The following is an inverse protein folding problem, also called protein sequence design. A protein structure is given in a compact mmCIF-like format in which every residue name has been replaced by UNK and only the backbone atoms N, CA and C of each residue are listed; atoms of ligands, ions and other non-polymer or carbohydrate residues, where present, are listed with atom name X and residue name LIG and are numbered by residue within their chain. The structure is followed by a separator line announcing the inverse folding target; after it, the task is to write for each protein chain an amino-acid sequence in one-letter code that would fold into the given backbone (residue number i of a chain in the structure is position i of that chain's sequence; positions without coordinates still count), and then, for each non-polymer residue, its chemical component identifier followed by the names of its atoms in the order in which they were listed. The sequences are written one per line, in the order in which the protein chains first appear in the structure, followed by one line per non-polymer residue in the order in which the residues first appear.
data_IF_969582981090
#
_entry.id   IF_969582981090
#
_cell.length_a   1.000
_cell.length_b   1.000
_cell.length_c   1.000
_cell.angle_alpha   90.00
_cell.angle_beta   90.00
_cell.angle_gamma   90.00
#
_symmetry.space_group_name_H-M   'P 1'
#
loop_
_entity.id
_entity.type
_entity.pdbx_description
1 polymer ?
#
# COMPACT_ATOMS: atom_id res chain seq x y z
N UNK A 1 -33.55 -3.85 3.56
CA UNK A 1 -32.40 -3.60 2.57
C UNK A 1 -31.56 -3.56 3.85
N UNK A 2 -30.43 -4.22 4.43
CA UNK A 2 -29.51 -4.03 5.49
C UNK A 2 -28.70 -3.32 4.74
N UNK A 3 -28.31 -2.12 5.65
CA UNK A 3 -27.09 -1.07 5.19
C UNK A 3 -26.14 -1.92 5.82
N UNK A 4 -24.98 -2.48 4.75
CA UNK A 4 -23.65 -2.75 5.76
C UNK A 4 -22.93 -2.10 5.98
N UNK A 5 -23.04 -1.98 6.87
CA UNK A 5 -22.61 -1.41 8.07
C UNK A 5 -20.79 -1.30 8.10
N UNK A 6 -19.93 -0.06 7.57
CA UNK A 6 -18.55 -0.96 7.09
C UNK A 6 -17.66 -0.73 8.38
N UNK A 7 -17.09 -1.57 8.46
CA UNK A 7 -16.24 -2.40 9.47
C UNK A 7 -14.81 -1.81 9.54
N UNK A 8 -14.81 -0.69 10.68
CA UNK A 8 -13.37 -0.35 11.11
C UNK A 8 -12.19 -1.41 11.28
N UNK A 9 -11.34 -1.28 10.48
CA UNK A 9 -9.96 -2.39 10.71
C UNK A 9 -9.19 -1.73 11.19
N UNK A 10 -8.35 -2.76 11.63
CA UNK A 10 -7.19 -1.54 12.36
C UNK A 10 -5.62 -1.91 11.13
N UNK A 11 -5.55 -3.03 10.06
CA UNK A 11 -5.12 -2.73 9.32
C UNK A 11 -5.73 -3.37 7.98
N UNK A 12 -5.24 -3.43 6.77
CA UNK A 12 -5.70 -4.45 5.79
C UNK A 12 -4.95 -5.24 5.56
N UNK A 13 -6.19 -5.91 4.73
CA UNK A 13 -6.00 -7.95 5.06
C UNK A 13 -4.63 -8.21 3.93
N UNK A 14 -3.56 -7.32 4.11
CA UNK A 14 -2.46 -7.17 2.69
C UNK A 14 -1.28 -8.06 4.35
N UNK A 15 -0.57 -9.30 3.34
CA UNK A 15 0.83 -9.35 3.90
C UNK A 15 1.19 -7.95 3.93
N UNK A 16 2.39 -7.93 4.61
CA UNK A 16 3.46 -6.36 5.26
C UNK A 16 4.69 -7.05 3.89
N UNK A 17 5.12 -6.00 3.36
CA UNK A 17 6.48 -6.40 2.63
C UNK A 17 6.20 -5.73 1.12
N UNK A 18 7.41 -6.03 0.08
CA UNK A 18 7.25 -5.04 -1.15
C UNK A 18 6.23 -5.57 -1.96
N UNK A 19 6.20 -4.23 -2.50
CA UNK A 19 4.67 -4.72 -3.40
C UNK A 19 5.52 -3.93 -4.93
N UNK A 20 5.69 -4.13 -5.98
CA UNK A 20 5.96 -3.73 -6.93
C UNK A 20 4.50 -3.46 -7.93
N UNK A 21 4.72 -2.25 -9.08
CA UNK A 21 3.44 -1.95 -10.11
C UNK A 21 3.32 -3.62 -10.72
N UNK A 22 2.22 -3.91 -11.01
CA UNK A 22 1.93 -5.15 -12.09
C UNK A 22 2.39 -5.61 -13.26
N UNK A 23 2.65 -4.48 -13.95
CA UNK A 23 3.07 -3.99 -15.41
C UNK A 23 5.00 -4.05 -15.17
N UNK A 24 5.15 -4.17 -13.66
CA UNK A 24 6.53 -4.24 -13.97
C UNK A 24 7.13 -5.33 -13.13
N UNK A 25 8.13 -6.31 -13.62
CA UNK A 25 8.54 -7.96 -13.34
C UNK A 25 9.86 -7.45 -12.06
N UNK A 26 8.75 -8.54 -11.05
CA UNK A 26 9.98 -8.31 -9.49
C UNK A 26 11.49 -8.11 -9.46
N UNK A 27 11.95 -8.72 -10.59
CA UNK A 27 13.65 -9.00 -10.81
C UNK A 27 14.33 -7.26 -11.16
N UNK A 28 13.18 -6.47 -11.86
CA UNK A 28 12.92 -5.28 -12.85
C UNK A 28 12.64 -4.12 -11.98
N UNK A 29 12.57 -4.69 -10.96
CA UNK A 29 11.81 -3.27 -9.52
C UNK A 29 12.43 -2.04 -9.80
N UNK A 30 12.06 -0.93 -9.27
CA UNK A 30 13.07 -0.10 -9.01
C UNK A 30 12.00 1.23 -8.09
N UNK A 31 13.17 2.20 -7.69
CA UNK A 31 11.97 2.80 -6.35
C UNK A 31 10.77 3.31 -7.38
N UNK A 32 10.65 3.49 -8.57
CA UNK A 32 9.56 4.25 -9.24
C UNK A 32 8.24 3.51 -8.97
N UNK A 33 8.28 2.27 -9.00
CA UNK A 33 7.42 1.09 -9.56
C UNK A 33 7.48 0.17 -8.46
N UNK A 34 7.94 0.40 -6.80
CA UNK A 34 7.78 -0.56 -5.81
C UNK A 34 7.89 0.85 -4.30
N UNK A 35 5.97 -0.34 -3.38
CA UNK A 35 5.89 0.24 -2.59
C UNK A 35 6.72 -0.66 -1.42
N UNK A 36 6.50 0.21 -0.10
CA UNK A 36 6.63 -0.93 1.02
C UNK A 36 5.44 -0.77 2.06
N UNK A 37 4.69 -1.80 2.07
CA UNK A 37 3.78 -2.08 2.82
C UNK A 37 3.80 -2.28 4.49
N UNK A 38 3.03 -1.50 5.27
CA UNK A 38 3.30 -2.03 6.54
C UNK A 38 1.99 -1.98 7.17
N UNK A 39 1.88 -2.05 8.41
CA UNK A 39 0.37 -3.02 9.24
C UNK A 39 -0.41 -1.35 9.03
N UNK A 40 0.47 -0.11 9.30
CA UNK A 40 0.04 1.43 9.76
C UNK A 40 0.45 2.05 8.49
N UNK A 41 0.65 1.79 7.38
CA UNK A 41 0.61 2.67 6.15
C UNK A 41 1.43 1.93 4.77
N UNK A 42 1.65 2.61 3.90
CA UNK A 42 2.60 2.82 2.70
C UNK A 42 3.53 3.21 2.56
N UNK A 43 4.98 3.27 2.15
CA UNK A 43 5.96 3.74 1.95
C UNK A 43 5.97 3.73 0.49
N UNK A 44 6.19 5.11 -1.07
CA UNK A 44 6.71 5.39 -2.14
C UNK A 44 7.88 5.41 -2.36
N UNK A 45 8.29 5.91 -2.87
CA UNK A 45 9.95 6.13 -3.60
C UNK A 45 9.87 7.59 -2.70
N UNK A 46 8.52 8.32 -2.79
CA UNK A 46 8.76 10.04 -2.38
C UNK A 46 8.09 10.44 -1.22
N UNK A 47 7.62 9.41 -0.74
CA UNK A 47 6.28 10.05 0.41
C UNK A 47 6.21 8.52 1.14
N UNK A 48 5.12 8.85 2.35
CA UNK A 48 4.90 7.76 3.25
C UNK A 48 3.12 7.90 3.24
N UNK A 49 2.45 7.43 3.52
CA UNK A 49 1.33 7.81 3.65
C UNK A 49 0.72 6.34 5.04
N UNK A 50 0.89 7.33 5.85
CA UNK A 50 -0.08 6.72 7.19
C UNK A 50 -1.29 6.29 7.35
N UNK A 51 -1.88 5.05 7.31
CA UNK A 51 -3.49 4.80 7.53
C UNK A 51 -3.84 5.28 8.66
N UNK A 52 -4.88 6.42 8.75
CA UNK A 52 -5.66 6.73 9.43
C UNK A 52 -6.81 5.96 9.89
N UNK A 53 -7.54 5.59 8.93
CA UNK A 53 -8.51 4.64 8.88
C UNK A 53 -8.58 3.83 8.34
N UNK A 54 -9.10 2.69 8.50
CA UNK A 54 -9.08 1.63 7.51
C UNK A 54 -10.79 1.04 7.67
N UNK A 55 -12.10 1.39 6.34
CA UNK A 55 -13.40 1.08 6.59
C UNK A 55 -13.32 -0.04 5.31
N UNK A 56 -13.94 -1.49 6.20
CA UNK A 56 -14.15 -2.30 5.24
C UNK A 56 -15.84 -1.82 4.30
N UNK A 57 -15.62 -1.33 3.24
CA UNK A 57 -17.17 -1.03 2.71
C UNK A 57 -17.41 -2.37 0.83
N UNK A 58 -17.21 -3.70 1.11
CA UNK A 58 -17.29 -4.46 0.39
C UNK A 58 -16.22 -5.89 0.81
N UNK A 59 -16.98 -7.36 0.52
CA UNK A 59 -16.00 -8.28 0.85
C UNK A 59 -14.34 -7.89 0.35
N UNK A 60 -14.12 -7.59 -0.91
CA UNK A 60 -12.76 -6.72 -0.94
C UNK A 60 -12.28 -5.23 -0.94
N UNK A 61 -13.32 -4.50 -0.36
CA UNK A 61 -13.36 -3.25 -0.88
C UNK A 61 -13.56 -2.36 0.31
N UNK A 62 -12.19 -1.76 0.49
CA UNK A 62 -12.14 -0.93 1.56
C UNK A 62 -11.71 0.85 1.29
N UNK A 63 -12.29 1.56 2.32
CA UNK A 63 -12.03 2.63 2.08
C UNK A 63 -10.85 3.44 2.85
N UNK A 64 -10.23 4.04 3.00
CA UNK A 64 -8.63 4.68 3.31
C UNK A 64 -8.47 5.62 3.55
N UNK A 65 -8.54 6.32 4.74
CA UNK A 65 -8.57 7.97 4.80
C UNK A 65 -6.66 7.44 4.96
N UNK A 66 -5.93 8.30 4.54
CA UNK A 66 -4.12 8.32 4.77
C UNK A 66 -3.84 9.65 4.62
N UNK A 67 -2.75 10.16 5.62
CA UNK A 67 -1.99 11.18 5.68
C UNK A 67 -0.35 11.17 4.75
N UNK A 68 -0.20 11.27 3.99
CA UNK A 68 0.98 11.29 3.36
C UNK A 68 2.15 12.65 3.24
N UNK A 69 2.77 11.87 4.05
CA UNK A 69 4.28 13.42 3.73
C UNK A 69 5.63 12.52 3.19
N UNK A 70 5.71 13.85 2.44
CA UNK A 70 6.75 13.91 1.44
C UNK A 70 8.30 13.73 2.54
N UNK A 71 9.00 12.26 2.34
CA UNK A 71 9.96 12.01 2.70
C UNK A 71 11.50 12.94 2.57
N UNK A 72 11.27 13.73 1.53
CA UNK A 72 12.66 14.59 1.51
C UNK A 72 11.95 16.16 2.16
N UNK A 73 10.63 16.16 1.55
CA UNK A 73 10.19 18.00 1.06
C UNK A 73 9.21 18.48 2.52
N UNK A 74 9.79 19.68 2.99
CA UNK A 74 9.34 20.22 4.26
C UNK A 74 7.94 20.64 4.29
N UNK A 75 6.96 20.04 3.41
CA UNK A 75 5.57 20.38 3.43
C UNK A 75 5.38 19.56 4.21
N UNK A 76 3.68 20.21 4.74
CA UNK A 76 2.46 19.28 5.51
C UNK A 76 1.90 18.06 5.14
N UNK A 77 1.69 17.14 6.07
CA UNK A 77 1.51 16.41 5.06
C UNK A 77 -0.15 15.97 4.65
N UNK A 78 -0.69 15.46 3.85
CA UNK A 78 -1.42 15.74 3.15
C UNK A 78 -2.49 14.71 3.23
N UNK A 79 -3.97 15.09 4.17
CA UNK A 79 -4.74 13.77 4.09
C UNK A 79 -6.04 13.78 3.03
N UNK A 80 -6.06 12.30 2.46
CA UNK A 80 -6.91 12.07 1.37
C UNK A 80 -7.64 10.57 1.65
N UNK A 81 -8.83 10.42 0.69
CA UNK A 81 -9.50 9.30 0.54
C UNK A 81 -9.17 8.55 -0.27
N UNK A 82 -8.54 7.12 0.30
CA UNK A 82 -8.58 6.14 -1.38
C UNK A 82 -9.16 4.72 -1.32
N UNK A 83 -9.79 4.30 -2.22
CA UNK A 83 -10.34 3.41 -2.67
C UNK A 83 -9.52 2.25 -2.71
N UNK A 84 -9.35 1.02 -1.86
CA UNK A 84 -8.72 -0.35 -2.07
C UNK A 84 -9.68 -1.26 -2.25
N UNK A 85 -9.08 -1.93 -3.61
CA UNK A 85 -9.53 -3.22 -3.78
C UNK A 85 -8.55 -4.65 -3.26
N UNK A 86 -9.10 -5.33 -2.87
CA UNK A 86 -7.69 -6.37 -2.54
C UNK A 86 -8.70 -7.69 -2.29
N UNK A 87 -8.34 -8.54 -4.08
CA UNK A 87 -8.60 -9.43 -4.02
C UNK A 87 -8.39 -11.04 -3.24
N UNK A 88 -6.97 -10.43 -2.56
CA UNK A 88 -6.17 -11.59 -1.97
C UNK A 88 -5.24 -10.95 -1.12
N UNK A 89 -4.72 -11.58 -0.39
CA UNK A 89 -3.72 -10.94 0.64
C UNK A 89 -2.00 -10.77 -0.11
N UNK A 90 -1.92 -10.82 -1.19
CA UNK A 90 -0.65 -10.44 -2.22
C UNK A 90 -1.11 -9.48 -3.21
N UNK A 91 -1.84 -8.96 -3.31
CA UNK A 91 -2.27 -7.88 -4.59
C UNK A 91 -3.48 -7.10 -3.67
N UNK A 92 -2.84 -5.54 -4.59
CA UNK A 92 -4.26 -4.83 -4.50
C UNK A 92 -3.97 -3.98 -5.75
N UNK A 93 -5.08 -3.05 -6.02
CA UNK A 93 -5.63 -1.88 -6.85
C UNK A 93 -6.00 -0.87 -5.85
N UNK A 94 -5.26 0.45 -5.35
CA UNK A 94 -6.08 1.87 -5.40
C UNK A 94 -6.69 2.63 -6.42
N UNK A 95 -7.39 3.38 -5.93
CA UNK A 95 -8.44 4.66 -6.77
C UNK A 95 -8.43 5.63 -5.78
N UNK A 96 -7.89 6.36 -6.42
CA UNK A 96 -7.99 8.00 -5.70
C UNK A 96 -9.39 8.71 -6.19
N UNK A 97 -9.67 9.70 -5.32
CA UNK A 97 -10.64 10.38 -5.77
C UNK A 97 -11.09 11.63 -7.08
N UNK A 98 -9.60 11.50 -7.78
CA UNK A 98 -9.26 11.87 -8.96
C UNK A 98 -9.56 11.11 -10.27
N UNK A 99 -9.58 9.71 -10.07
CA UNK A 99 -9.17 8.41 -10.33
C UNK A 99 -7.80 8.47 -11.18
N UNK A 100 -7.35 8.47 -10.45
CA UNK A 100 -5.99 7.73 -10.30
C UNK A 100 -5.60 6.75 -9.71
N UNK A 101 -4.96 5.58 -10.69
CA UNK A 101 -5.30 3.92 -10.30
C UNK A 101 -3.81 3.58 -10.23
N UNK A 102 -3.87 2.49 -9.55
CA UNK A 102 -2.53 1.86 -9.11
C UNK A 102 -2.83 0.51 -8.83
N UNK A 103 -1.80 -0.50 -9.31
CA UNK A 103 -2.49 -1.82 -8.89
C UNK A 103 -0.91 -2.62 -8.44
N UNK A 104 -0.84 -2.95 -7.58
CA UNK A 104 0.56 -4.00 -7.08
C UNK A 104 0.44 -4.93 -6.75
N UNK A 105 1.43 -6.13 -6.58
CA UNK A 105 1.58 -7.22 -6.25
C UNK A 105 2.63 -7.85 -4.99
N UNK A 106 2.52 -8.34 -4.38
CA UNK A 106 4.16 -8.54 -3.26
C UNK A 106 4.76 -9.46 -4.59
N UNK A 107 5.82 -9.00 -4.01
CA UNK A 107 7.22 -9.99 -4.37
C UNK A 107 8.02 -10.14 -3.34
N UNK A 108 8.14 -11.65 -3.26
CA UNK A 108 8.98 -11.80 -2.16
C UNK A 108 10.61 -11.29 -2.62
N UNK A 109 11.58 -11.02 -1.17
CA UNK A 109 12.36 -9.78 -1.27
C UNK A 109 13.53 -10.68 -2.08
N UNK A 110 13.82 -12.04 -1.76
CA UNK A 110 14.43 -12.51 -2.39
C UNK A 110 14.61 -12.42 -4.17
N UNK A 111 13.60 -12.36 -4.93
CA UNK A 111 13.16 -11.60 -6.21
C UNK A 111 13.68 -10.52 -6.99
N UNK A 112 13.78 -9.75 -5.66
CA UNK A 112 13.58 -8.41 -6.38
C UNK A 112 15.49 -7.74 -6.50
N UNK A 113 15.57 -6.57 -7.15
CA UNK A 113 16.79 -6.16 -7.06
C UNK A 113 17.97 -6.28 -6.25
N UNK A 114 19.20 -6.26 -6.32
CA UNK A 114 20.44 -6.53 -5.29
C UNK A 114 20.02 -5.58 -3.88
N UNK A 115 19.81 -4.44 -4.37
CA UNK A 115 19.68 -3.63 -3.29
C UNK A 115 18.44 -3.62 -2.18
N UNK A 116 17.87 -4.24 -2.68
CA UNK A 116 16.21 -4.46 -1.96
C UNK A 116 16.89 -5.89 -1.16
N UNK A 117 16.92 -6.76 -2.15
CA UNK A 117 17.65 -7.95 -1.39
C UNK A 117 18.46 -8.38 -0.32
N UNK A 118 19.15 -6.76 -0.07
CA UNK A 118 20.47 -6.53 0.90
C UNK A 118 19.32 -5.98 2.07
N UNK A 119 18.76 -4.98 1.90
CA UNK A 119 17.44 -4.53 3.44
C UNK A 119 17.07 -5.20 3.93
N UNK A 120 17.73 -4.95 5.10
CA UNK A 120 16.52 -5.03 6.31
C UNK A 120 15.33 -4.56 6.47
N UNK A 121 14.11 -5.87 6.41
CA UNK A 121 12.66 -4.87 6.81
C UNK A 121 12.07 -6.26 7.87
N UNK A 122 12.84 -6.73 8.76
CA UNK A 122 12.21 -7.83 9.60
C UNK A 122 10.85 -6.71 10.40
N UNK A 123 11.69 -5.86 10.79
CA UNK A 123 10.75 -4.75 11.56
C UNK A 123 9.42 -4.51 10.80
N UNK A 124 8.75 -4.96 8.92
CA UNK A 124 7.71 -4.71 9.06
C UNK A 124 7.00 -5.95 8.26
N UNK A 125 8.09 -7.11 8.47
CA UNK A 125 7.53 -8.47 8.44
C UNK A 125 7.16 -9.60 9.39
N UNK A 126 8.13 -8.86 10.81
CA UNK A 126 7.26 -9.39 11.77
C UNK A 126 5.91 -9.30 12.15
#
# INVERSE_FOLDING_TARGET
MAGNLAATLASLPLKPGYYVATDTACSAASHATTVLLRREGIGGARDYCHFERIEQTGPQSYRVTQSCAELQGGLPAQTSVVTWTIPGATRFQTRSADGWEHRARHCEQSQMPADWQANDIGDVTG
#
